data_IF_540913089470
#
_entry.id   IF_540913089470
#
_cell.length_a   1.000
_cell.length_b   1.000
_cell.length_c   1.000
_cell.angle_alpha   90.00
_cell.angle_beta   90.00
_cell.angle_gamma   90.00
#
_symmetry.space_group_name_H-M   'P 1'
#
loop_
_entity.id
_entity.type
_entity.pdbx_description
1 polymer ?
#
# COMPACT_ATOMS: atom_id res chain seq x y z
N UNK A 1 71.22 5.39 13.77
CA UNK A 1 70.80 4.44 12.67
C UNK A 1 69.18 4.21 12.64
N UNK A 2 68.31 4.90 11.50
CA UNK A 2 67.32 4.42 11.75
C UNK A 2 66.70 3.94 10.73
N UNK A 3 66.76 2.45 10.72
CA UNK A 3 66.24 1.39 9.11
C UNK A 3 64.44 1.67 9.44
N UNK A 4 64.04 2.42 8.29
CA UNK A 4 63.05 2.50 7.89
C UNK A 4 62.27 0.88 7.49
N UNK A 5 61.75 0.14 7.62
CA UNK A 5 60.91 -0.90 6.93
C UNK A 5 60.31 -0.90 5.88
N UNK A 6 60.78 -0.22 4.64
CA UNK A 6 59.77 -0.06 3.28
C UNK A 6 59.27 -1.40 3.40
N UNK A 7 57.98 -1.98 4.07
CA UNK A 7 56.91 -2.99 3.43
C UNK A 7 56.20 -2.73 2.06
N UNK A 8 56.89 -3.35 0.97
CA UNK A 8 56.61 -3.38 -0.44
C UNK A 8 55.13 -2.69 -0.34
N UNK A 9 54.85 -1.85 -0.72
CA UNK A 9 53.17 -1.44 -1.11
C UNK A 9 52.60 -2.56 -2.06
N UNK A 10 53.43 -3.07 -2.99
CA UNK A 10 52.94 -3.56 -4.07
C UNK A 10 52.41 -5.11 -3.64
N UNK A 11 53.13 -5.99 -2.18
CA UNK A 11 52.70 -6.74 -1.88
C UNK A 11 51.38 -6.82 -0.80
N UNK A 12 50.80 -5.53 -0.34
CA UNK A 12 49.61 -5.02 0.13
C UNK A 12 48.43 -5.03 -0.82
N UNK A 13 48.88 -4.84 -2.08
CA UNK A 13 48.09 -4.05 -3.18
C UNK A 13 47.73 -5.49 -3.97
N UNK A 14 48.88 -6.78 -3.81
CA UNK A 14 48.13 -7.85 -4.60
C UNK A 14 47.11 -8.72 -3.36
N UNK A 15 47.80 -8.71 -2.23
CA UNK A 15 46.54 -9.31 -0.99
C UNK A 15 45.51 -8.26 -1.35
N UNK A 16 45.03 -7.15 -1.19
CA UNK A 16 43.81 -6.59 -1.09
C UNK A 16 43.01 -7.13 -2.62
N UNK A 17 43.81 -7.10 -3.75
CA UNK A 17 43.44 -7.92 -4.86
C UNK A 17 42.60 -8.83 -5.10
N UNK A 18 43.84 -10.31 -4.26
CA UNK A 18 43.36 -11.34 -4.71
C UNK A 18 42.43 -11.98 -3.70
N UNK A 19 42.25 -11.24 -2.23
CA UNK A 19 41.23 -10.79 -1.24
C UNK A 19 39.58 -10.69 -1.86
N UNK A 20 39.61 -9.39 -2.76
CA UNK A 20 38.88 -8.92 -3.60
C UNK A 20 38.26 -10.13 -4.69
N UNK A 21 38.92 -10.57 -5.45
CA UNK A 21 38.88 -11.92 -6.73
C UNK A 21 38.72 -12.81 -5.60
N UNK A 22 38.53 -13.36 -4.38
CA UNK A 22 38.09 -14.48 -3.85
C UNK A 22 36.86 -14.15 -3.28
N UNK A 23 36.46 -13.05 -2.69
CA UNK A 23 35.07 -12.43 -2.65
C UNK A 23 34.18 -12.43 -3.70
N UNK A 24 34.90 -12.15 -5.41
CA UNK A 24 33.84 -11.88 -6.16
C UNK A 24 33.52 -13.56 -7.13
N UNK A 25 33.97 -14.39 -6.74
CA UNK A 25 34.53 -15.95 -6.85
C UNK A 25 32.71 -16.53 -6.22
N UNK A 26 32.63 -16.05 -5.52
CA UNK A 26 31.44 -16.76 -3.98
C UNK A 26 30.09 -16.30 -4.66
N UNK A 27 29.94 -16.02 -6.02
CA UNK A 27 28.42 -15.72 -6.11
C UNK A 27 28.15 -16.40 -7.12
N UNK A 28 28.94 -17.33 -7.96
CA UNK A 28 28.45 -17.77 -9.18
C UNK A 28 28.14 -19.32 -9.20
N UNK A 29 27.88 -19.80 -8.44
CA UNK A 29 27.66 -21.96 -8.83
C UNK A 29 26.74 -22.32 -7.75
N UNK A 30 25.20 -22.18 -7.89
CA UNK A 30 23.87 -23.07 -7.00
C UNK A 30 23.01 -22.94 -7.77
N UNK A 31 23.19 -23.59 -8.98
CA UNK A 31 22.15 -24.70 -9.86
C UNK A 31 22.48 -25.86 -9.47
N UNK A 32 21.66 -26.12 -8.58
CA UNK A 32 21.74 -27.71 -7.96
C UNK A 32 20.10 -28.39 -8.43
N UNK A 33 20.15 -29.09 -9.47
CA UNK A 33 19.20 -29.89 -9.61
C UNK A 33 18.86 -30.83 -8.96
N UNK A 34 17.39 -31.02 -8.29
CA UNK A 34 17.19 -31.75 -7.24
C UNK A 34 16.16 -32.72 -7.52
N UNK A 35 16.34 -33.39 -7.84
CA UNK A 35 15.43 -34.83 -8.13
C UNK A 35 14.47 -35.02 -7.13
N UNK A 36 13.85 -35.20 -7.31
CA UNK A 36 12.40 -36.52 -6.55
C UNK A 36 13.21 -37.13 -5.11
N UNK A 37 12.30 -36.60 -4.08
CA UNK A 37 12.18 -37.92 -3.26
C UNK A 37 11.16 -36.99 -2.19
N UNK A 38 9.79 -37.36 -2.57
CA UNK A 38 8.79 -37.87 -1.72
C UNK A 38 8.51 -39.32 -0.79
N UNK A 39 9.30 -39.71 0.07
CA UNK A 39 8.76 -40.63 1.10
C UNK A 39 9.17 -40.14 1.98
N UNK A 40 7.75 -40.43 2.54
CA UNK A 40 6.83 -40.81 4.23
C UNK A 40 7.46 -39.59 4.98
N UNK A 41 6.34 -39.01 5.79
CA UNK A 41 5.80 -38.96 6.88
C UNK A 41 5.11 -38.26 7.81
N UNK A 42 3.99 -38.41 7.57
CA UNK A 42 3.29 -37.82 8.75
C UNK A 42 1.40 -37.97 8.51
N UNK A 43 0.56 -39.15 9.00
CA UNK A 43 -0.43 -39.70 9.32
C UNK A 43 -1.25 -38.45 9.52
N UNK A 44 -2.19 -37.84 9.25
CA UNK A 44 -3.18 -36.75 10.27
C UNK A 44 -4.53 -37.34 9.76
N UNK A 45 -5.40 -38.16 10.12
CA UNK A 45 -6.92 -38.56 10.06
C UNK A 45 -7.65 -37.21 9.05
N UNK A 46 -7.81 -38.08 7.76
CA UNK A 46 -8.84 -37.89 7.02
C UNK A 46 -10.36 -37.39 7.16
N UNK A 47 -11.10 -36.41 7.17
CA UNK A 47 -12.47 -36.63 7.02
C UNK A 47 -12.94 -36.54 5.65
N UNK A 48 -14.35 -37.24 5.26
CA UNK A 48 -14.47 -37.78 3.83
C UNK A 48 -14.91 -36.58 3.34
N UNK A 49 -14.32 -35.79 2.40
CA UNK A 49 -14.61 -34.68 1.32
C UNK A 49 -14.81 -35.67 -0.03
N UNK A 50 -15.51 -35.30 -0.54
CA UNK A 50 -16.37 -36.15 -1.92
C UNK A 50 -16.37 -35.14 -2.35
N UNK A 51 -14.89 -34.79 -3.03
CA UNK A 51 -14.90 -33.87 -4.37
C UNK A 51 -15.14 -34.42 -5.88
N UNK A 52 -15.55 -34.23 -6.46
CA UNK A 52 -16.14 -35.00 -7.82
C UNK A 52 -16.25 -32.92 -8.17
N UNK A 53 -14.88 -32.83 -8.75
CA UNK A 53 -14.69 -31.59 -9.17
C UNK A 53 -15.51 -31.31 -10.51
N UNK A 54 -16.85 -30.67 -10.95
CA UNK A 54 -17.31 -31.18 -12.04
C UNK A 54 -17.10 -29.14 -12.31
N UNK A 55 -16.32 -29.51 -13.28
CA UNK A 55 -15.65 -28.25 -14.12
C UNK A 55 -16.75 -27.86 -14.94
N UNK A 56 -17.88 -26.75 -14.66
CA UNK A 56 -18.77 -26.27 -15.26
C UNK A 56 -18.18 -25.10 -15.93
N UNK A 57 -18.61 -24.73 -17.59
CA UNK A 57 -17.97 -24.01 -18.00
C UNK A 57 -18.80 -23.01 -18.07
N UNK A 58 -17.93 -21.89 -17.51
CA UNK A 58 -18.57 -20.39 -17.06
C UNK A 58 -18.75 -19.30 -18.45
N UNK A 59 -19.51 -19.37 -19.02
CA UNK A 59 -19.99 -19.05 -20.35
C UNK A 59 -21.08 -18.02 -19.81
N UNK A 60 -21.33 -16.91 -19.72
CA UNK A 60 -22.31 -16.14 -19.15
C UNK A 60 -21.48 -14.91 -18.73
N UNK A 61 -20.99 -13.97 -19.69
CA UNK A 61 -20.16 -12.65 -19.44
C UNK A 61 -21.38 -11.76 -19.67
N UNK A 62 -22.30 -11.73 -20.59
CA UNK A 62 -23.47 -10.97 -21.18
C UNK A 62 -23.90 -9.88 -20.60
N UNK A 63 -23.78 -10.43 -18.85
CA UNK A 63 -24.66 -9.27 -17.61
C UNK A 63 -23.74 -8.51 -16.86
N UNK A 64 -22.46 -8.25 -17.29
CA UNK A 64 -21.95 -7.26 -16.28
C UNK A 64 -21.89 -5.77 -16.81
N UNK A 65 -22.23 -5.20 -15.89
CA UNK A 65 -22.47 -4.03 -16.22
C UNK A 65 -21.12 -3.32 -16.35
N UNK A 66 -20.64 -3.05 -17.90
CA UNK A 66 -19.52 -2.48 -18.75
C UNK A 66 -19.63 -1.21 -17.61
N UNK A 67 -18.80 -1.07 -16.36
CA UNK A 67 -17.95 -0.31 -15.95
C UNK A 67 -17.35 0.86 -17.05
N UNK A 68 -17.13 2.41 -16.96
CA UNK A 68 -16.33 3.09 -18.00
C UNK A 68 -15.26 3.01 -17.33
N UNK A 69 -14.45 2.59 -17.71
CA UNK A 69 -12.97 2.34 -17.77
C UNK A 69 -12.11 3.58 -17.68
N UNK A 70 -12.98 4.94 -17.76
CA UNK A 70 -12.28 6.22 -17.80
C UNK A 70 -11.79 6.88 -16.70
N UNK A 71 -11.44 6.15 -15.55
CA UNK A 71 -11.52 6.31 -13.73
C UNK A 71 -10.05 5.98 -13.50
N UNK A 72 -9.10 7.58 -14.13
CA UNK A 72 -7.77 7.53 -13.80
C UNK A 72 -6.93 8.35 -12.70
N UNK A 73 -6.66 7.93 -11.84
CA UNK A 73 -5.43 8.61 -10.74
C UNK A 73 -4.45 9.69 -11.59
N UNK A 74 -3.90 9.12 -12.82
CA UNK A 74 -3.20 9.69 -13.34
C UNK A 74 -3.89 11.06 -13.20
N UNK A 75 -2.25 12.01 -13.74
CA UNK A 75 -2.20 13.44 -14.35
C UNK A 75 -2.79 13.64 -15.13
N UNK A 76 -3.32 14.19 -16.11
CA UNK A 76 -3.55 14.39 -17.59
C UNK A 76 -2.06 14.57 -18.03
N UNK A 77 -1.64 13.91 -19.34
CA UNK A 77 -0.18 14.23 -20.50
C UNK A 77 0.19 15.56 -20.61
N UNK A 78 -0.23 16.18 -20.16
CA UNK A 78 -0.05 17.88 -20.38
C UNK A 78 0.97 17.89 -19.05
N UNK A 79 1.89 17.80 -18.76
CA UNK A 79 2.46 17.70 -17.56
C UNK A 79 2.74 18.76 -17.11
N UNK A 80 1.56 19.38 -15.98
CA UNK A 80 1.49 21.07 -15.64
C UNK A 80 2.42 22.31 -15.36
N UNK A 81 2.43 23.08 -15.31
CA UNK A 81 3.99 23.56 -14.88
C UNK A 81 4.00 22.96 -12.98
N UNK A 82 5.01 22.95 -12.72
CA UNK A 82 5.26 22.64 -11.12
C UNK A 82 4.20 22.92 -10.14
N UNK A 83 4.02 24.45 -10.06
CA UNK A 83 3.16 25.27 -8.99
C UNK A 83 1.92 24.61 -9.20
N UNK A 84 1.20 24.20 -10.39
CA UNK A 84 -0.45 23.57 -11.23
C UNK A 84 -0.44 22.08 -10.74
N UNK A 85 0.47 21.39 -10.57
CA UNK A 85 0.38 20.34 -10.18
C UNK A 85 0.66 19.76 -8.06
N UNK A 86 1.14 21.04 -7.72
CA UNK A 86 1.07 21.21 -6.13
C UNK A 86 -0.43 21.27 -5.98
N UNK A 87 -0.64 22.47 -6.81
CA UNK A 87 -2.10 22.88 -6.50
C UNK A 87 -3.32 22.15 -6.57
N UNK A 88 -3.41 21.35 -7.72
CA UNK A 88 -4.02 19.97 -8.37
C UNK A 88 -4.07 18.91 -7.13
N UNK A 89 -2.77 18.52 -6.57
CA UNK A 89 -2.61 17.74 -5.42
C UNK A 89 -3.81 18.44 -3.50
N UNK A 90 -3.79 19.87 -3.67
CA UNK A 90 -3.87 20.34 -2.78
C UNK A 90 -5.67 20.43 -2.88
N UNK A 91 -6.30 20.38 -4.00
CA UNK A 91 -7.50 20.95 -4.34
C UNK A 91 -8.04 19.45 -4.10
N UNK A 92 -7.38 18.20 -4.92
CA UNK A 92 -7.60 16.96 -4.64
C UNK A 92 -8.06 16.17 -3.29
N UNK A 93 -7.03 16.46 -2.45
CA UNK A 93 -6.82 16.45 -0.98
C UNK A 93 -7.95 17.21 -0.28
N UNK A 94 -7.68 18.12 -0.47
CA UNK A 94 -9.04 18.80 0.18
C UNK A 94 -10.67 18.14 -0.12
N UNK A 95 -10.70 17.89 -1.70
CA UNK A 95 -11.78 17.58 -1.70
C UNK A 95 -11.94 15.74 -1.64
N UNK A 96 -11.24 14.84 -1.12
CA UNK A 96 -11.11 13.85 -0.71
C UNK A 96 -11.41 13.97 1.09
N UNK A 97 -10.97 14.76 1.76
CA UNK A 97 -10.95 14.86 3.04
C UNK A 97 -12.59 15.41 3.45
N UNK A 98 -13.35 16.33 2.36
CA UNK A 98 -14.52 16.76 1.98
C UNK A 98 -15.45 15.51 2.46
N UNK A 99 -14.85 14.78 1.44
CA UNK A 99 -15.88 13.31 1.32
C UNK A 99 -15.79 12.11 2.64
N UNK A 100 -14.66 12.13 3.06
CA UNK A 100 -13.93 11.38 3.91
C UNK A 100 -14.88 11.72 5.36
N UNK A 101 -15.10 12.85 5.33
CA UNK A 101 -16.14 13.63 6.68
C UNK A 101 -17.56 13.65 6.13
N UNK A 102 -18.12 13.67 5.46
CA UNK A 102 -19.29 13.02 5.02
C UNK A 102 -20.08 11.94 5.15
N UNK A 103 -21.03 11.44 5.42
CA UNK A 103 -22.19 10.21 5.34
C UNK A 103 -22.14 9.66 3.99
N UNK A 104 -21.96 8.21 4.05
CA UNK A 104 -22.31 8.06 2.39
C UNK A 104 -23.28 8.55 1.37
N UNK A 105 -24.14 9.09 1.98
CA UNK A 105 -25.37 9.67 0.86
C UNK A 105 -24.79 10.84 0.39
N UNK A 106 -24.23 11.67 1.56
CA UNK A 106 -23.67 12.82 1.39
C UNK A 106 -22.73 12.97 0.23
N UNK A 107 -21.32 12.17 0.98
CA UNK A 107 -20.65 11.82 -0.04
C UNK A 107 -20.60 11.31 -1.44
N UNK A 108 -21.82 10.45 -1.60
CA UNK A 108 -22.13 9.74 -3.19
C UNK A 108 -22.91 11.16 -3.57
N UNK A 109 -24.27 11.62 -3.03
CA UNK A 109 -24.63 12.65 -3.83
C UNK A 109 -23.72 14.53 -4.16
N UNK A 110 -22.29 14.13 -3.18
CA UNK A 110 -21.55 15.22 -3.58
C UNK A 110 -20.63 14.71 -4.90
N UNK A 111 -19.98 13.64 -4.92
CA UNK A 111 -19.43 12.67 -6.25
C UNK A 111 -20.35 12.70 -7.26
N UNK A 112 -21.99 12.78 -7.46
CA UNK A 112 -22.76 12.92 -8.54
C UNK A 112 -22.90 14.52 -8.97
N UNK A 113 -23.05 15.54 -7.85
CA UNK A 113 -23.02 16.82 -8.50
C UNK A 113 -21.72 17.36 -8.81
N UNK A 114 -20.37 16.27 -8.42
CA UNK A 114 -19.14 17.22 -9.01
C UNK A 114 -18.56 16.62 -10.10
N UNK A 115 -18.20 17.56 -11.61
CA UNK A 115 -17.73 16.91 -12.71
C UNK A 115 -16.35 16.31 -12.23
N UNK A 116 -15.73 16.18 -11.41
CA UNK A 116 -14.75 15.37 -11.28
C UNK A 116 -15.22 13.86 -11.09
N UNK A 117 -15.76 14.28 -10.39
CA UNK A 117 -15.93 12.70 -9.35
C UNK A 117 -17.23 11.96 -9.89
N UNK A 118 -18.54 12.31 -10.64
CA UNK A 118 -19.37 11.92 -11.37
C UNK A 118 -18.86 10.73 -12.15
N UNK A 119 -18.24 10.84 -12.65
CA UNK A 119 -17.35 9.98 -14.01
C UNK A 119 -16.01 8.50 -13.16
N UNK A 120 -15.48 9.34 -12.09
CA UNK A 120 -14.40 9.21 -11.71
C UNK A 120 -14.20 7.59 -10.85
N UNK A 121 -15.13 7.83 -9.79
CA UNK A 121 -15.63 7.06 -8.58
C UNK A 121 -17.11 6.77 -8.31
N UNK A 122 -17.31 5.76 -8.33
CA UNK A 122 -18.69 5.45 -7.47
C UNK A 122 -18.03 5.43 -5.61
N UNK A 123 -18.86 6.40 -5.21
CA UNK A 123 -18.81 6.50 -3.79
C UNK A 123 -19.42 4.74 -2.87
N UNK A 124 -19.60 4.22 -2.98
CA UNK A 124 -19.87 2.70 -2.69
C UNK A 124 -18.88 2.00 -3.49
N UNK A 125 -17.85 0.93 -2.76
CA UNK A 125 -17.50 -0.01 -3.63
C UNK A 125 -18.19 -1.29 -3.78
N UNK A 126 -18.08 -1.37 -5.23
CA UNK A 126 -18.93 -2.99 -5.64
C UNK A 126 -17.96 -3.81 -5.13
N UNK A 127 -16.89 -3.90 -4.73
CA UNK A 127 -16.89 -5.31 -4.15
C UNK A 127 -16.43 -5.44 -2.33
N UNK A 128 -17.26 -6.32 -1.85
CA UNK A 128 -17.37 -6.16 -0.10
C UNK A 128 -16.94 -7.51 -0.06
N UNK A 129 -17.05 -9.11 -0.98
CA UNK A 129 -16.78 -10.01 -0.53
C UNK A 129 -15.50 -10.50 -0.97
N UNK A 130 -14.55 -11.48 -0.40
CA UNK A 130 -13.37 -11.45 -0.50
C UNK A 130 -13.16 -12.77 -1.33
N UNK A 131 -14.10 -13.07 -2.03
CA UNK A 131 -14.39 -14.51 -3.25
C UNK A 131 -14.31 -13.25 -4.18
N UNK A 132 -14.57 -12.00 -4.35
CA UNK A 132 -14.24 -11.51 -5.42
C UNK A 132 -12.77 -11.31 -6.21
N UNK A 133 -11.88 -12.07 -5.37
CA UNK A 133 -10.28 -11.56 -5.75
C UNK A 133 -10.30 -12.61 -6.81
N UNK A 134 -10.51 -13.90 -6.59
CA UNK A 134 -10.49 -14.96 -7.08
C UNK A 134 -11.42 -14.97 -8.01
N UNK A 135 -12.37 -14.33 -8.05
CA UNK A 135 -13.56 -13.88 -9.49
C UNK A 135 -13.08 -12.92 -10.62
N UNK A 136 -12.27 -12.76 -10.09
CA UNK A 136 -11.89 -10.83 -10.72
C UNK A 136 -10.03 -11.35 -11.04
N UNK A 137 -10.00 -12.80 -10.37
CA UNK A 137 -8.31 -13.02 -11.40
C UNK A 137 -7.09 -12.69 -10.46
N UNK A 138 -7.42 -12.59 -9.09
CA UNK A 138 -6.41 -11.69 -7.57
C UNK A 138 -6.38 -13.64 -7.68
N UNK A 139 -5.33 -14.11 -7.46
CA UNK A 139 -4.55 -15.43 -6.79
C UNK A 139 -3.72 -14.76 -5.64
N UNK A 140 -4.18 -15.41 -4.40
CA UNK A 140 -3.11 -15.24 -3.29
C UNK A 140 -2.30 -15.70 -3.83
N UNK A 141 -0.82 -15.25 -4.04
CA UNK A 141 0.40 -15.19 -3.95
C UNK A 141 1.28 -16.23 -2.80
N UNK A 142 0.46 -17.31 -2.79
CA UNK A 142 0.79 -18.15 -1.75
C UNK A 142 2.73 -19.23 -1.70
N UNK A 143 3.38 -18.53 -2.69
CA UNK A 143 4.67 -19.14 -3.15
C UNK A 143 5.93 -18.82 -2.83
N UNK A 144 6.05 -17.64 -1.85
CA UNK A 144 7.12 -17.16 -1.10
C UNK A 144 7.19 -17.50 -0.10
N UNK A 145 7.93 -17.94 0.60
CA UNK A 145 8.49 -17.86 2.22
C UNK A 145 7.89 -16.66 2.01
N UNK A 146 7.40 -15.92 3.49
CA UNK A 146 7.74 -14.56 4.37
C UNK A 146 8.70 -14.24 4.49
N UNK A 147 9.70 -15.16 4.84
CA UNK A 147 11.47 -15.05 4.88
C UNK A 147 11.88 -14.35 3.84
N UNK A 148 11.58 -14.58 2.40
CA UNK A 148 12.47 -14.97 1.54
C UNK A 148 11.91 -13.25 0.32
N UNK A 149 10.69 -13.13 0.51
CA UNK A 149 9.74 -12.20 -0.35
C UNK A 149 9.59 -10.83 0.55
N UNK A 150 9.96 -9.48 1.02
CA UNK A 150 9.15 -8.48 1.51
C UNK A 150 9.74 -8.26 2.93
N UNK A 151 9.90 -6.79 3.71
CA UNK A 151 10.55 -6.81 4.38
C UNK A 151 9.82 -5.17 4.84
N UNK A 152 9.13 -5.22 6.30
CA UNK A 152 9.04 -3.85 6.57
C UNK A 152 10.14 -3.10 6.74
N UNK A 153 10.11 -2.07 5.91
CA UNK A 153 11.08 -0.92 6.03
C UNK A 153 12.09 -0.47 7.20
N UNK A 154 13.54 -0.94 7.74
CA UNK A 154 13.95 -0.30 8.72
C UNK A 154 13.34 1.09 9.51
N UNK A 155 13.59 1.49 8.42
CA UNK A 155 13.43 3.05 8.47
C UNK A 155 11.75 3.45 9.33
N UNK A 156 10.99 2.72 9.05
CA UNK A 156 9.36 3.12 9.79
C UNK A 156 9.70 2.12 11.11
N UNK A 157 10.78 1.35 10.97
CA UNK A 157 10.74 0.63 12.37
C UNK A 157 10.55 2.00 14.03
N UNK A 158 11.65 2.45 14.17
CA UNK A 158 11.80 3.22 15.22
C UNK A 158 10.20 3.71 15.34
N UNK A 159 9.71 4.54 14.70
CA UNK A 159 8.16 5.18 14.62
C UNK A 159 6.97 4.15 14.86
N UNK A 160 7.31 3.05 14.24
CA UNK A 160 6.29 1.99 14.51
C UNK A 160 6.23 1.57 15.80
N UNK A 161 7.63 1.17 16.22
CA UNK A 161 7.31 0.86 17.84
C UNK A 161 7.39 1.93 18.85
N UNK A 162 7.09 3.53 18.28
CA UNK A 162 6.56 4.57 18.97
C UNK A 162 4.95 4.15 18.92
N UNK A 163 4.60 3.68 18.28
CA UNK A 163 3.26 3.59 17.69
C UNK A 163 2.41 2.44 19.05
N UNK A 164 4.10 1.29 19.21
CA UNK A 164 3.55 -0.09 20.14
C UNK A 164 2.88 -1.51 18.73
N UNK A 165 3.61 -1.23 17.69
CA UNK A 165 3.16 -1.96 16.53
C UNK A 165 4.38 -3.21 16.42
N UNK A 166 5.62 -2.86 17.21
CA UNK A 166 6.76 -3.92 17.30
C UNK A 166 6.59 -4.84 15.87
N UNK A 167 7.43 -4.14 14.83
CA UNK A 167 7.61 -4.59 13.49
C UNK A 167 8.25 -5.72 13.06
N UNK A 168 9.06 -5.87 14.20
CA UNK A 168 10.61 -6.47 14.70
C UNK A 168 10.09 -7.97 15.00
N UNK A 169 8.97 -8.70 15.74
CA UNK A 169 8.21 -9.36 15.61
C UNK A 169 7.39 -9.81 14.44
N UNK A 170 8.28 -10.76 13.65
CA UNK A 170 7.79 -11.08 12.38
C UNK A 170 6.41 -12.12 12.68
N UNK A 171 6.18 -12.91 14.06
CA UNK A 171 5.09 -13.47 14.04
C UNK A 171 3.47 -12.92 14.67
N UNK A 172 3.69 -11.92 15.02
CA UNK A 172 2.62 -10.26 14.93
C UNK A 172 2.38 -9.83 13.43
N UNK A 173 3.00 -10.47 12.46
CA UNK A 173 2.74 -9.57 11.23
C UNK A 173 1.95 -10.77 10.09
N UNK A 174 0.78 -10.70 9.18
CA UNK A 174 1.27 -11.63 7.83
C UNK A 174 1.42 -10.74 7.09
N UNK A 175 2.14 -11.72 6.17
CA UNK A 175 2.35 -10.87 4.30
C UNK A 175 1.44 -11.01 3.66
N UNK A 176 0.20 -10.29 3.28
CA UNK A 176 -0.83 -10.66 2.54
C UNK A 176 -0.99 -10.13 1.18
N UNK A 177 -0.56 -11.00 0.29
CA UNK A 177 -0.45 -11.17 -1.42
C UNK A 177 -1.22 -11.41 -2.64
N UNK A 178 -1.65 -10.41 -3.06
CA UNK A 178 -2.56 -11.09 -4.36
C UNK A 178 -1.79 -10.63 -5.59
N UNK A 179 -1.52 -11.59 -6.39
CA UNK A 179 -0.80 -11.44 -7.74
C UNK A 179 -2.39 -11.66 -9.04
N UNK A 180 -2.17 -10.92 -9.65
CA UNK A 180 -2.95 -11.02 -11.13
C UNK A 180 -2.78 -12.28 -11.76
N UNK A 181 -3.15 -13.18 -11.77
CA UNK A 181 -2.97 -14.63 -12.70
C UNK A 181 -3.04 -14.34 -13.66
N UNK A 182 -2.37 -15.48 -14.11
CA UNK A 182 -2.44 -16.03 -15.90
C UNK A 182 -3.67 -16.16 -16.45
N UNK A 183 -4.53 -17.20 -15.58
CA UNK A 183 -5.95 -18.00 -16.43
C UNK A 183 -7.09 -16.43 -16.15
N UNK A 184 -6.93 -15.41 -16.05
CA UNK A 184 -7.99 -14.28 -16.02
C UNK A 184 -7.36 -13.64 -17.47
N UNK A 185 -8.49 -13.48 -18.81
CA UNK A 185 -8.35 -13.20 -19.51
C UNK A 185 -8.83 -11.71 -20.07
N UNK A 186 -8.59 -10.56 -20.25
CA UNK A 186 -9.16 -9.82 -21.07
C UNK A 186 -8.77 -9.59 -22.16
N UNK A 187 -10.20 -9.76 -22.85
CA UNK A 187 -10.05 -9.84 -24.54
C UNK A 187 -9.34 -11.09 -25.11
N UNK A 188 -9.38 -12.20 -24.32
CA UNK A 188 -9.18 -13.00 -24.73
C UNK A 188 -7.20 -13.22 -24.62
N UNK A 189 -6.87 -12.27 -23.56
CA UNK A 189 -5.17 -11.89 -23.16
C UNK A 189 -5.19 -12.18 -21.78
N UNK A 190 -4.31 -13.09 -20.78
CA UNK A 190 -4.02 -12.92 -19.80
C UNK A 190 -3.60 -11.83 -19.17
N UNK A 191 -3.72 -10.89 -17.89
CA UNK A 191 -3.05 -9.55 -17.63
C UNK A 191 -1.74 -10.42 -16.59
N UNK A 192 -0.70 -10.39 -16.90
CA UNK A 192 0.08 -10.45 -15.31
C UNK A 192 0.92 -9.43 -15.10
N UNK A 193 1.77 -9.27 -13.65
CA UNK A 193 2.84 -8.38 -13.49
C UNK A 193 2.28 -7.14 -12.52
N UNK A 194 0.22 -7.62 -12.47
CA UNK A 194 -0.33 -6.59 -10.93
C UNK A 194 -0.52 -7.63 -10.01
N UNK A 195 0.45 -6.46 -8.68
CA UNK A 195 0.59 -7.43 -7.67
C UNK A 195 0.22 -5.77 -6.34
N UNK A 196 -0.66 -6.74 -5.39
CA UNK A 196 -1.00 -5.64 -4.34
C UNK A 196 -0.62 -6.53 -2.97
N UNK A 197 0.72 -5.97 -2.54
CA UNK A 197 1.09 -6.95 -1.33
C UNK A 197 1.16 -6.19 -0.47
N UNK A 198 0.85 -6.11 1.16
CA UNK A 198 0.62 -5.75 2.45
C UNK A 198 1.19 -6.37 3.70
N UNK A 199 1.70 -5.71 4.38
CA UNK A 199 1.49 -6.45 6.12
C UNK A 199 0.53 -6.13 6.85
N UNK A 200 0.00 -6.89 7.42
CA UNK A 200 -1.00 -6.62 8.54
C UNK A 200 -0.67 -7.27 9.68
N UNK A 201 -0.83 -6.40 10.85
CA UNK A 201 -0.55 -6.83 12.26
C UNK A 201 -1.58 -8.01 12.94
N UNK A 202 -1.18 -8.64 13.46
CA UNK A 202 -2.48 -9.64 14.30
C UNK A 202 -2.60 -8.87 15.82
N UNK A 203 -2.56 -7.90 15.56
CA UNK A 203 -3.45 -6.71 17.09
C UNK A 203 -4.44 -6.03 16.92
N UNK A 204 -5.44 -6.51 16.69
CA UNK A 204 -7.05 -6.00 17.07
C UNK A 204 -7.04 -4.92 17.63
N UNK A 205 -6.41 -4.46 18.63
CA UNK A 205 -6.84 -3.34 19.20
C UNK A 205 -6.06 -1.98 18.66
N UNK A 206 -4.57 -2.22 17.82
CA UNK A 206 -3.80 -1.36 17.18
C UNK A 206 -3.71 -1.94 16.25
N UNK A 207 -4.24 -1.73 14.90
CA UNK A 207 -4.41 -2.31 13.87
C UNK A 207 -3.93 -1.34 12.46
N UNK A 208 -2.92 -1.98 12.20
CA UNK A 208 -1.53 -1.31 11.28
C UNK A 208 -1.45 -2.19 9.83
N UNK A 209 -1.97 -1.48 8.57
CA UNK A 209 -1.33 -1.99 7.46
C UNK A 209 -0.15 -1.24 6.75
N UNK A 210 1.19 -2.14 6.45
CA UNK A 210 1.91 -1.37 5.87
C UNK A 210 2.17 -1.94 4.35
N UNK A 211 1.58 -1.47 3.34
CA UNK A 211 1.60 -1.57 1.75
C UNK A 211 3.13 -1.61 1.22
N UNK A 212 3.48 -2.50 0.73
CA UNK A 212 4.60 -2.96 0.45
C UNK A 212 4.36 -2.54 -1.38
N UNK A 213 4.09 -3.01 -2.11
CA UNK A 213 3.68 -3.10 -3.55
C UNK A 213 2.24 -2.88 -4.05
N UNK A 214 2.26 -1.86 -4.88
CA UNK A 214 1.28 -1.18 -5.31
C UNK A 214 0.98 -1.63 -6.79
N UNK A 215 1.34 -2.25 -7.26
CA UNK A 215 1.23 -2.46 -9.06
C UNK A 215 -0.31 -3.38 -9.35
N UNK A 216 -0.82 -2.15 -10.25
CA UNK A 216 -2.12 -2.00 -10.54
C UNK A 216 -2.25 -3.00 -11.73
N UNK A 217 -3.30 -3.65 -12.64
CA UNK A 217 -3.74 -3.93 -13.68
C UNK A 217 -3.36 -3.13 -14.70
N UNK A 218 -4.44 -1.67 -14.40
CA UNK A 218 -4.53 -0.80 -15.15
C UNK A 218 -2.97 -0.05 -15.46
N UNK A 219 -1.59 0.07 -14.65
CA UNK A 219 -0.82 0.01 -14.93
C UNK A 219 0.31 -0.17 -16.26
N UNK A 220 -0.16 -2.14 -15.98
CA UNK A 220 0.55 -3.06 -17.07
C UNK A 220 -0.39 -2.42 -18.42
N UNK A 221 -1.51 -2.42 -18.12
CA UNK A 221 -2.57 -1.96 -19.48
C UNK A 221 -1.88 -1.01 -20.53
N UNK A 222 -1.59 0.28 -19.31
CA UNK A 222 -1.68 1.48 -20.03
C UNK A 222 -0.04 1.10 -20.49
N UNK A 223 0.70 1.08 -19.95
CA UNK A 223 2.49 0.75 -20.89
C UNK A 223 2.70 0.60 -22.17
N UNK A 224 2.55 1.82 -22.37
CA UNK A 224 3.02 1.46 -24.42
C UNK A 224 3.78 0.08 -24.85
N UNK A 225 4.62 -0.18 -23.80
CA UNK A 225 5.58 -0.97 -23.96
C UNK A 225 4.99 -2.42 -23.55
N UNK A 226 4.07 -2.54 -22.89
CA UNK A 226 3.49 -4.04 -22.54
C UNK A 226 3.08 -4.66 -23.71
N UNK A 227 2.57 -5.48 -23.78
CA UNK A 227 1.94 -6.79 -24.84
C UNK A 227 0.34 -6.87 -24.42
N UNK A 228 0.27 -6.47 -23.10
CA UNK A 228 -0.83 -6.24 -22.42
C UNK A 228 -1.96 -5.35 -23.03
N UNK A 229 -3.25 -5.66 -23.94
CA UNK A 229 -3.95 -4.49 -24.60
C UNK A 229 -5.78 -4.68 -24.21
N UNK A 230 -5.97 -3.53 -24.11
CA UNK A 230 -7.56 -3.84 -23.14
C UNK A 230 -7.84 -2.87 -22.22
N UNK A 231 -8.60 -3.06 -21.64
CA UNK A 231 -9.62 -2.62 -20.17
C UNK A 231 -8.74 -3.42 -19.05
N UNK A 232 -8.53 -3.00 -18.07
CA UNK A 232 -8.32 -3.58 -16.71
C UNK A 232 -9.21 -4.41 -16.26
N UNK A 233 -9.59 -4.69 -15.23
CA UNK A 233 -10.45 -5.85 -14.73
C UNK A 233 -11.09 -4.82 -14.00
N UNK A 234 -12.29 -4.87 -13.87
CA UNK A 234 -13.39 -4.20 -12.79
C UNK A 234 -12.33 -3.90 -11.52
N UNK A 235 -12.23 -5.18 -10.99
CA UNK A 235 -11.39 -5.26 -9.72
C UNK A 235 -9.84 -5.04 -9.81
N UNK A 236 -9.62 -3.92 -10.48
CA UNK A 236 -7.85 -3.06 -10.22
C UNK A 236 -7.59 -2.36 -9.51
N UNK A 237 -8.47 -1.65 -8.19
CA UNK A 237 -8.31 -0.63 -7.71
C UNK A 237 -7.34 -1.05 -5.99
N UNK A 238 -6.28 0.06 -6.31
CA UNK A 238 -5.57 -0.53 -4.56
C UNK A 238 -6.69 -0.58 -3.59
N UNK A 239 -7.66 0.20 -3.27
CA UNK A 239 -8.83 0.58 -2.33
C UNK A 239 -9.26 -0.85 -2.16
N UNK A 240 -10.14 -1.13 -3.26
CA UNK A 240 -10.93 -2.55 -3.31
C UNK A 240 -9.90 -3.32 -2.31
N UNK A 241 -8.76 -3.87 -3.54
CA UNK A 241 -7.99 -5.04 -3.30
C UNK A 241 -7.32 -5.11 -1.93
N UNK A 242 -6.88 -3.66 -1.15
CA UNK A 242 -6.78 -3.52 0.25
C UNK A 242 -7.85 -4.13 1.05
N UNK A 243 -9.20 -3.75 0.94
CA UNK A 243 -10.32 -3.72 1.58
C UNK A 243 -10.67 -5.56 1.51
N UNK A 244 -10.37 -6.03 0.65
CA UNK A 244 -10.53 -7.61 0.67
C UNK A 244 -9.55 -8.44 1.32
N UNK A 245 -8.44 -8.00 0.64
CA UNK A 245 -7.19 -8.19 2.15
C UNK A 245 -7.26 -8.02 3.26
N UNK A 246 -7.85 -7.01 3.46
CA UNK A 246 -7.96 -6.54 5.35
C UNK A 246 -9.16 -7.17 5.35
N UNK A 247 -10.20 -7.29 4.90
CA UNK A 247 -11.13 -8.32 5.73
C UNK A 247 -10.89 -9.66 5.61
N UNK A 248 -10.48 -10.76 4.48
CA UNK A 248 -9.48 -11.64 5.03
C UNK A 248 -8.92 -12.00 5.99
N UNK A 249 -8.12 -10.88 6.40
CA UNK A 249 -7.08 -11.27 7.44
C UNK A 249 -7.88 -10.64 8.50
N UNK A 250 -8.75 -9.80 8.61
CA UNK A 250 -9.88 -9.92 9.63
C UNK A 250 -10.81 -10.85 10.54
N UNK A 251 -11.10 -11.40 9.16
CA UNK A 251 -11.79 -12.68 9.38
C UNK A 251 -10.69 -14.29 9.70
N UNK A 252 -9.67 -14.10 9.57
CA UNK A 252 -8.81 -14.92 9.93
C UNK A 252 -8.46 -14.42 11.26
N UNK A 253 -7.88 -13.51 12.07
CA UNK A 253 -7.21 -13.43 12.56
C UNK A 253 -8.16 -12.71 14.11
N UNK A 254 -9.33 -11.41 13.41
CA UNK A 254 -10.24 -11.20 14.31
C UNK A 254 -11.65 -11.79 14.46
N UNK A 255 -11.97 -12.37 13.71
CA UNK A 255 -12.96 -12.96 13.84
C UNK A 255 -14.59 -11.99 12.88
N UNK A 256 -13.96 -11.26 11.73
CA UNK A 256 -14.69 -10.73 11.11
C UNK A 256 -16.13 -11.49 10.50
N UNK A 257 -17.14 -10.97 10.62
CA UNK A 257 -18.01 -11.65 10.04
C UNK A 257 -17.86 -12.17 8.97
N UNK A 258 -19.26 -12.80 8.36
CA UNK A 258 -19.11 -12.84 6.73
C UNK A 258 -19.70 -11.64 6.17
N UNK A 259 -19.13 -11.03 5.21
CA UNK A 259 -19.94 -9.93 4.62
C UNK A 259 -20.86 -10.03 4.51
N UNK A 260 -21.59 -9.02 5.38
CA UNK A 260 -23.50 -8.43 5.00
C UNK A 260 -23.35 -7.33 4.89
N UNK A 261 -24.39 -6.20 4.12
CA UNK A 261 -24.68 -5.28 3.91
C UNK A 261 -24.42 -4.00 5.37
N UNK A 262 -24.54 -4.77 6.38
CA UNK A 262 -24.58 -4.12 7.56
C UNK A 262 -23.54 -4.20 8.68
N UNK A 263 -22.52 -5.20 8.58
CA UNK A 263 -21.61 -5.18 9.38
C UNK A 263 -20.72 -4.19 9.82
N UNK A 264 -20.66 -3.73 10.70
CA UNK A 264 -19.35 -2.80 10.92
C UNK A 264 -18.21 -3.44 11.35
N UNK A 265 -17.24 -3.22 11.28
CA UNK A 265 -15.62 -4.29 11.70
C UNK A 265 -14.61 -2.44 11.61
N UNK A 266 -13.68 -2.94 13.09
CA UNK A 266 -12.78 -2.24 13.08
C UNK A 266 -11.99 -2.05 11.97
N UNK A 267 -11.53 -0.29 11.53
CA UNK A 267 -11.14 -0.10 10.55
C UNK A 267 -9.32 0.14 11.13
N UNK A 268 -8.56 0.17 10.27
CA UNK A 268 -6.78 0.15 10.34
C UNK A 268 -6.64 1.45 10.65
N UNK A 269 -6.30 1.69 12.20
CA UNK A 269 -5.30 3.03 12.59
C UNK A 269 -4.59 3.69 12.08
N UNK A 270 -3.59 2.38 11.18
CA UNK A 270 -2.51 3.08 11.13
C UNK A 270 -1.96 2.51 9.58
N UNK A 271 -1.94 3.46 8.62
CA UNK A 271 -1.67 2.90 7.10
C UNK A 271 -0.03 3.15 6.76
N UNK A 272 0.60 2.50 6.88
CA UNK A 272 1.97 3.12 6.30
C UNK A 272 1.99 2.28 4.63
N UNK A 273 2.66 3.32 3.95
CA UNK A 273 3.43 3.54 2.11
C UNK A 273 4.43 2.81 2.03
N UNK A 274 5.46 1.77 2.01
CA UNK A 274 6.71 1.97 1.74
C UNK A 274 7.23 1.89 0.06
N UNK A 275 8.84 2.82 0.32
CA UNK A 275 8.68 2.78 -1.15
C UNK A 275 8.10 3.20 -2.00
N UNK A 276 7.46 4.49 -1.92
CA UNK A 276 7.31 5.43 -3.26
C UNK A 276 8.43 5.90 -4.22
N UNK A 277 7.90 5.62 -4.76
CA UNK A 277 9.08 6.01 -6.42
C UNK A 277 8.18 6.30 -7.48
N UNK A 278 7.01 6.95 -7.51
CA UNK A 278 5.96 7.27 -8.03
C UNK A 278 6.60 9.04 -8.83
N UNK A 279 7.11 8.88 -10.20
CA UNK A 279 8.01 10.21 -10.03
C UNK A 279 6.93 11.37 -9.96
N UNK A 280 5.82 11.66 -10.54
CA UNK A 280 4.82 12.61 -10.19
C UNK A 280 4.66 12.84 -8.55
N UNK A 281 5.03 12.12 -7.96
CA UNK A 281 4.37 11.95 -6.71
C UNK A 281 6.18 12.62 -5.62
N UNK A 282 7.38 11.72 -6.28
CA UNK A 282 8.63 11.96 -5.91
C UNK A 282 8.53 13.81 -5.85
N UNK A 283 8.29 14.27 -7.37
CA UNK A 283 8.42 15.80 -7.50
C UNK A 283 7.94 16.55 -7.09
N UNK A 284 6.31 16.07 -5.94
CA UNK A 284 5.65 16.74 -5.06
C UNK A 284 6.32 16.85 -3.76
N UNK A 285 6.90 15.84 -3.47
CA UNK A 285 7.32 15.79 -1.96
C UNK A 285 9.10 16.23 -1.85
N UNK A 286 9.44 16.56 -2.82
CA UNK A 286 10.96 17.29 -3.05
C UNK A 286 11.02 18.95 -3.15
N UNK A 287 9.73 18.95 -4.03
CA UNK A 287 8.57 20.25 -4.07
C UNK A 287 8.21 21.05 -2.65
N UNK A 288 7.52 20.31 -2.01
CA UNK A 288 7.42 20.45 -0.55
C UNK A 288 8.16 20.26 0.74
N UNK A 289 9.52 19.32 0.57
CA UNK A 289 10.44 19.53 1.77
C UNK A 289 10.92 20.96 1.21
N UNK A 290 11.56 21.19 -0.03
CA UNK A 290 12.04 22.50 -0.44
C UNK A 290 11.54 23.78 0.02
N UNK A 291 10.24 23.91 -0.32
CA UNK A 291 9.58 25.03 0.52
C UNK A 291 9.34 25.38 1.68
N UNK A 292 9.42 23.77 2.41
CA UNK A 292 9.45 24.24 3.87
C UNK A 292 10.83 23.94 4.51
N UNK A 293 12.01 24.11 3.99
CA UNK A 293 13.45 24.16 4.13
C UNK A 293 13.70 23.35 5.30
N UNK A 294 13.16 21.60 4.93
CA UNK A 294 13.22 20.78 5.20
C UNK A 294 14.75 19.74 4.75
N UNK A 295 15.33 19.53 5.08
CA UNK A 295 16.69 18.22 4.76
C UNK A 295 16.04 17.23 4.94
N UNK A 296 16.87 16.11 4.07
CA UNK A 296 16.91 14.98 3.51
C UNK A 296 18.02 14.33 4.69
N UNK A 297 17.27 13.81 5.64
CA UNK A 297 18.38 13.25 7.09
C UNK A 297 18.93 12.15 6.72
N UNK A 298 19.70 11.99 6.68
CA UNK A 298 21.35 10.92 6.98
C UNK A 298 20.43 9.13 7.36
N UNK A 299 19.37 9.49 8.40
CA UNK A 299 19.11 8.34 9.65
C UNK A 299 17.62 8.66 9.81
N UNK A 300 16.86 7.67 9.61
CA UNK A 300 15.70 7.40 10.26
C UNK A 300 15.25 8.40 11.11
N UNK A 301 14.92 9.83 10.88
CA UNK A 301 13.97 10.16 11.71
C UNK A 301 12.73 10.21 12.04
N UNK A 302 11.99 10.62 12.86
CA UNK A 302 10.33 10.07 12.80
C UNK A 302 10.06 11.15 11.25
N UNK A 303 10.44 11.56 10.34
CA UNK A 303 10.05 11.63 9.42
C UNK A 303 9.11 13.44 9.47
N UNK A 304 8.58 13.74 8.84
CA UNK A 304 8.02 15.21 8.59
C UNK A 304 5.95 14.70 9.13
N UNK A 305 5.99 15.51 10.28
CA UNK A 305 3.98 15.17 10.33
C UNK A 305 3.86 16.41 9.77
N UNK A 306 2.50 16.26 9.38
CA UNK A 306 1.26 17.00 9.06
C UNK A 306 0.26 17.07 9.40
N UNK A 307 -0.44 18.16 9.68
CA UNK A 307 -2.03 18.10 10.18
C UNK A 307 -2.58 17.58 8.69
N UNK A 308 -3.73 17.07 8.25
CA UNK A 308 -4.23 16.72 7.29
C UNK A 308 -5.36 17.77 6.44
N UNK A 309 -5.61 18.89 7.32
CA UNK A 309 -6.06 20.46 7.16
C UNK A 309 -5.18 21.29 6.78
N UNK A 310 -3.76 20.81 6.76
CA UNK A 310 -2.16 21.71 5.73
C UNK A 310 -2.18 21.64 4.32
N UNK A 311 -1.87 22.72 4.25
CA UNK A 311 -1.65 22.71 2.87
C UNK A 311 -0.78 21.32 1.98
N UNK A 312 0.21 21.12 2.72
CA UNK A 312 0.95 20.07 2.92
C UNK A 312 0.45 18.49 3.27
N UNK A 313 -0.44 18.32 4.12
CA UNK A 313 -1.79 17.42 3.98
C UNK A 313 -2.17 16.83 3.41
N UNK A 314 -3.08 18.20 2.86
CA UNK A 314 -3.62 18.08 1.42
C UNK A 314 -2.91 17.23 0.58
N UNK A 315 -2.29 18.27 0.14
CA UNK A 315 -1.33 17.80 -0.68
C UNK A 315 -0.81 16.13 -1.03
N UNK A 316 -0.23 15.69 0.45
CA UNK A 316 0.07 14.49 0.42
C UNK A 316 -1.07 13.24 -0.08
N UNK A 317 -2.37 13.66 0.55
CA UNK A 317 -3.66 12.96 0.58
C UNK A 317 -4.26 12.92 -0.68
N UNK A 318 -4.02 14.11 -1.41
CA UNK A 318 -4.12 14.54 -2.93
C UNK A 318 -3.55 13.45 -4.11
N UNK A 319 -2.28 13.21 -3.71
CA UNK A 319 -1.56 12.27 -4.41
C UNK A 319 -2.27 11.13 -4.67
N UNK A 320 -1.77 10.17 -5.91
CA UNK A 320 -2.37 8.49 -6.08
C UNK A 320 -2.42 7.66 -4.92
N UNK A 321 -1.34 7.60 -4.11
CA UNK A 321 -1.00 7.15 -2.61
C UNK A 321 -2.22 7.01 -2.24
N UNK A 322 -2.09 8.82 -1.31
CA UNK A 322 -3.16 9.83 -0.50
C UNK A 322 -4.37 9.31 -0.94
N UNK A 323 -5.14 9.06 -2.54
CA UNK A 323 -6.03 8.61 -3.08
C UNK A 323 -6.51 7.75 -2.86
N UNK A 324 -5.36 6.43 -3.09
CA UNK A 324 -5.98 4.92 -2.43
C UNK A 324 -6.48 5.14 -1.13
N UNK A 325 -5.41 5.61 -0.03
CA UNK A 325 -5.92 5.74 1.40
C UNK A 325 -7.52 6.14 1.52
N UNK A 326 -7.80 7.55 0.99
CA UNK A 326 -9.02 8.25 1.04
C UNK A 326 -9.91 7.15 0.42
N UNK A 327 -9.61 6.94 -0.75
CA UNK A 327 -10.90 6.09 -1.15
C UNK A 327 -10.97 4.71 -0.40
N UNK A 328 -9.95 4.12 -0.15
CA UNK A 328 -10.41 2.67 1.16
C UNK A 328 -11.38 3.68 1.72
N UNK A 329 -11.00 4.06 2.52
CA UNK A 329 -12.27 4.76 3.74
C UNK A 329 -13.50 5.13 3.06
N UNK A 330 -13.45 5.67 2.26
CA UNK A 330 -15.00 6.69 1.45
C UNK A 330 -15.52 5.24 1.21
N UNK A 331 -14.71 4.37 0.23
CA UNK A 331 -15.91 3.50 -0.78
C UNK A 331 -16.22 2.30 0.22
N UNK A 332 -15.82 2.30 1.29
CA UNK A 332 -16.00 0.88 2.46
C UNK A 332 -16.45 1.90 3.76
N UNK A 333 -17.17 3.09 3.98
CA UNK A 333 -18.21 3.60 4.71
C UNK A 333 -19.23 2.59 5.52
N UNK A 334 -19.89 1.59 4.67
CA UNK A 334 -20.80 0.76 5.26
C UNK A 334 -20.31 0.18 6.67
N UNK A 335 -18.69 -0.56 6.23
CA UNK A 335 -17.96 -1.45 7.04
C UNK A 335 -17.24 -0.45 8.07
N UNK A 336 -17.04 0.71 7.75
CA UNK A 336 -15.47 1.47 8.64
C UNK A 336 -16.37 2.32 9.28
N UNK A 337 -17.70 2.87 9.30
CA UNK A 337 -18.66 4.30 9.36
C UNK A 337 -17.36 5.31 8.74
N UNK A 338 -17.73 6.69 9.62
CA UNK A 338 -17.37 8.08 8.90
C UNK A 338 -15.48 7.93 9.39
N UNK A 339 -14.92 7.50 9.15
CA UNK A 339 -13.18 7.63 9.28
C UNK A 339 -12.82 8.79 8.27
N UNK A 340 -11.72 9.49 9.05
CA UNK A 340 -10.94 10.68 7.92
C UNK A 340 -9.12 10.25 8.52
N UNK A 341 -8.44 10.51 7.32
CA UNK A 341 -7.47 10.93 7.96
C UNK A 341 -6.92 12.40 8.98
N UNK A 342 -6.68 12.17 9.91
CA UNK A 342 -5.75 12.80 10.87
C UNK A 342 -4.23 13.33 10.86
N UNK A 343 -3.41 12.74 10.31
CA UNK A 343 -2.60 13.03 10.24
C UNK A 343 -2.07 12.25 9.27
N UNK A 344 -1.09 12.81 8.53
CA UNK A 344 0.04 11.96 7.34
C UNK A 344 1.93 12.21 7.56
N UNK A 345 2.29 11.42 7.99
CA UNK A 345 4.03 11.59 8.00
C UNK A 345 4.45 11.28 6.52
N UNK A 346 5.60 12.06 6.25
CA UNK A 346 6.18 11.65 5.31
C UNK A 346 7.89 11.65 5.64
N UNK A 347 8.47 10.31 5.18
CA UNK A 347 10.00 10.43 5.14
C UNK A 347 10.89 10.08 4.15
N UNK A 348 11.73 10.89 3.87
CA UNK A 348 12.85 11.60 2.76
C UNK A 348 13.87 10.42 3.37
N UNK A 349 14.35 9.33 2.80
CA UNK A 349 15.39 8.44 2.78
C UNK A 349 16.47 8.73 1.53
N UNK A 350 17.87 8.60 2.22
CA UNK A 350 18.57 8.59 1.29
C UNK A 350 18.50 7.37 0.28
N UNK A 351 19.21 8.22 -0.80
CA UNK A 351 18.78 7.09 -1.95
C UNK A 351 19.19 5.85 -2.52
N UNK A 352 18.80 4.95 -2.12
CA UNK A 352 19.57 3.29 -2.55
C UNK A 352 19.33 3.70 -4.50
N UNK A 353 20.81 2.82 -3.80
CA UNK A 353 21.08 3.39 -5.56
C UNK A 353 21.25 4.34 -6.32
N UNK A 354 20.75 5.97 -5.67
CA UNK A 354 20.76 6.65 -6.41
C UNK A 354 19.47 7.59 -6.83
N UNK A 355 18.44 6.64 -6.70
CA UNK A 355 16.63 6.83 -6.59
C UNK A 355 16.43 7.36 -4.99
N UNK A 356 15.59 8.53 -5.05
CA UNK A 356 15.37 8.75 -3.56
C UNK A 356 14.23 8.42 -3.57
N UNK A 357 14.19 7.62 -1.87
CA UNK A 357 12.91 7.13 -1.81
C UNK A 357 12.81 7.77 -0.64
N UNK A 358 10.90 7.30 -0.88
CA UNK A 358 9.81 8.10 0.45
C UNK A 358 8.96 6.92 0.51
N UNK A 359 8.39 7.28 2.25
CA UNK A 359 7.28 6.75 2.83
C UNK A 359 6.74 7.45 3.48
N UNK A 360 5.07 7.02 3.40
CA UNK A 360 4.21 7.94 3.89
C UNK A 360 3.58 6.79 5.17
N UNK A 361 2.87 7.39 6.06
CA UNK A 361 1.93 7.29 7.34
C UNK A 361 1.24 7.64 7.39
N UNK A 362 -0.35 7.47 7.36
CA UNK A 362 -1.40 7.99 7.77
C UNK A 362 -2.20 7.19 8.63
N UNK A 363 -2.64 8.54 9.97
CA UNK A 363 -2.85 8.24 10.83
C UNK A 363 -4.70 8.46 10.70
N UNK A 364 -5.31 7.73 11.06
CA UNK A 364 -7.13 7.15 10.52
C UNK A 364 -7.70 7.62 12.41
N UNK A 365 -8.97 8.22 12.04
CA UNK A 365 -9.56 8.30 13.23
C UNK A 365 -11.00 8.84 12.51
N UNK A 366 -11.86 8.76 13.90
CA UNK A 366 -13.38 9.06 13.36
C UNK A 366 -13.26 10.76 12.91
N UNK A 367 -14.14 11.02 12.30
CA UNK A 367 -14.49 12.40 11.42
C UNK A 367 -15.28 13.19 12.58
N UNK A 368 -16.00 12.57 13.97
CA UNK A 368 -16.48 13.48 14.90
C UNK A 368 -15.16 13.86 15.86
N UNK A 369 -14.06 13.49 15.70
CA UNK A 369 -13.07 13.42 16.81
C UNK A 369 -12.81 12.63 17.97
N UNK A 370 -13.93 11.96 18.21
CA UNK A 370 -14.38 11.26 19.60
C UNK A 370 -13.61 9.87 18.97
N UNK A 371 -12.20 9.73 19.20
CA UNK A 371 -11.64 8.34 19.55
C UNK A 371 -12.57 7.81 20.97
N UNK A 372 -13.27 6.62 21.11
CA UNK A 372 -14.13 6.08 22.01
C UNK A 372 -12.24 5.60 22.82
N UNK A 373 -11.74 5.21 22.35
CA UNK A 373 -10.46 4.21 22.72
C UNK A 373 -8.73 5.10 23.27
N UNK A 374 -9.42 6.28 23.07
CA UNK A 374 -7.91 7.94 23.74
C UNK A 374 -7.80 7.75 25.38
N UNK A 375 -8.42 6.32 25.35
CA UNK A 375 -7.48 5.72 26.83
C UNK A 375 -6.34 5.35 27.21
N UNK A 376 -4.98 6.15 27.45
CA UNK A 376 -3.77 5.75 27.11
C UNK A 376 -2.92 6.06 26.05
N UNK A 377 -2.72 6.48 25.00
CA UNK A 377 -1.26 7.25 25.01
C UNK A 377 -1.44 9.01 24.55
N UNK A 378 -1.00 9.58 25.81
CA UNK A 378 -1.53 10.96 25.32
C UNK A 378 -0.50 11.62 24.50
N UNK A 379 -0.18 11.37 23.20
CA UNK A 379 0.29 12.38 22.00
C UNK A 379 -1.18 13.34 21.26
N UNK A 380 -1.30 14.37 22.14
CA UNK A 380 -1.82 15.57 21.65
C UNK A 380 -3.15 15.91 20.93
N UNK A 381 -4.03 16.26 21.97
CA UNK A 381 -4.80 16.72 21.55
C UNK A 381 -4.53 18.17 21.95
N UNK A 382 -4.43 19.06 20.57
CA UNK A 382 -3.95 20.39 21.07
C UNK A 382 -5.02 21.33 19.91
N UNK A 383 -6.15 20.47 19.58
CA UNK A 383 -6.89 21.10 18.42
C UNK A 383 -7.45 22.36 19.33
N UNK A 384 -8.25 22.08 20.24
CA UNK A 384 -9.19 22.96 21.73
C UNK A 384 -8.55 24.57 21.64
N UNK A 385 -7.09 23.87 21.84
CA UNK A 385 -6.16 25.44 22.54
C UNK A 385 -6.26 26.50 21.23
N UNK A 386 -5.74 25.86 20.06
CA UNK A 386 -5.46 26.60 19.12
C UNK A 386 -6.56 26.86 18.26
N UNK A 387 -7.94 26.83 18.32
CA UNK A 387 -9.00 27.68 18.05
C UNK A 387 -9.57 28.75 19.65
N UNK A 388 -9.19 28.67 20.82
CA UNK A 388 -9.32 29.21 21.47
C UNK A 388 -7.91 30.68 21.90
N UNK A 389 -7.12 30.22 21.15
CA UNK A 389 -5.83 31.36 21.19
C UNK A 389 -6.11 32.45 19.83
N UNK A 390 -6.92 32.10 19.10
CA UNK A 390 -7.41 33.20 17.77
C UNK A 390 -8.63 33.82 17.62
N UNK A 391 -9.76 33.23 19.10
CA UNK A 391 -10.66 34.61 18.99
C UNK A 391 -10.31 35.18 20.15
#
# INVERSE_FOLDING_TARGET
>A
MAHRRFVNTAVLCVLVFFIAFILHRSTDEGRVLYQNSSEKLHESTVLPADNRRVSTPFNDHDTLPQGNAGNDLRPRVDTPKKSEAFTTAVQSGNSLLCMMRMNKEEAAAWALASPKWATRYPVAGSFTDPSDLENWGWDPSLDGDPYEEGSIKTELIGYMDQLGLNPQVWSEWLLVAHVHASEYEVNGEAIEGAEYSSFMNKDKNNIAMVVDNMFSPKSVVDDPSSRYHGPAPDLARPSDVWFLQYYLHGQTFFNFPKPVDTSTIPAPKHIFIQNVVTPGVVKLFEETFKRLDLEVEDEATNGELFDADSEEGMMVIGTVHGSAVSMFLIQHKDFFGDLVIWNVRVWNFQPMYGLPRWDLYFEIGRADGVDEDAGAVGVGRRWEDSVRAKL
#
